data_IF_409987671317
#
_entry.id   IF_409987671317
#
_cell.length_a   1.000
_cell.length_b   1.000
_cell.length_c   1.000
_cell.angle_alpha   90.00
_cell.angle_beta   90.00
_cell.angle_gamma   90.00
#
_symmetry.space_group_name_H-M   'P 1'
#
loop_
_entity.id
_entity.type
_entity.pdbx_description
1 polymer ?
#
# COMPACT_ATOMS: atom_id res chain seq x y z
N UNK A 1 -48.02 -2.17 18.53
CA UNK A 1 -47.67 -3.55 18.52
C UNK A 1 -46.55 -3.65 17.30
N UNK A 2 -47.07 -3.77 15.78
CA UNK A 2 -46.00 -4.57 15.19
C UNK A 2 -44.95 -3.30 15.55
N UNK A 3 -45.21 -2.17 15.10
CA UNK A 3 -43.39 -1.16 15.14
C UNK A 3 -42.34 -1.60 16.94
N UNK A 4 -43.35 -1.91 17.47
CA UNK A 4 -42.41 -2.16 18.87
C UNK A 4 -42.05 -4.35 18.82
N UNK A 5 -42.47 -4.57 18.44
CA UNK A 5 -41.94 -5.96 17.55
C UNK A 5 -40.96 -5.99 16.80
N UNK A 6 -41.06 -5.12 15.36
CA UNK A 6 -39.84 -4.57 14.84
C UNK A 6 -38.46 -3.98 15.10
N UNK A 7 -38.69 -3.42 16.31
CA UNK A 7 -37.60 -2.63 16.90
C UNK A 7 -36.91 -3.84 17.84
N UNK A 8 -37.82 -4.82 18.38
CA UNK A 8 -37.18 -6.01 19.56
C UNK A 8 -36.39 -6.40 18.76
N UNK A 9 -36.72 -7.41 17.43
CA UNK A 9 -36.20 -8.23 16.24
C UNK A 9 -35.04 -6.90 15.82
N UNK A 10 -35.09 -5.96 15.66
CA UNK A 10 -33.79 -5.34 15.20
C UNK A 10 -32.72 -4.55 15.89
N UNK A 11 -33.61 -4.77 17.58
CA UNK A 11 -32.21 -4.68 18.24
C UNK A 11 -31.60 -5.92 18.58
N UNK A 12 -31.86 -7.20 18.51
CA UNK A 12 -31.80 -8.64 18.87
C UNK A 12 -30.93 -8.99 17.43
N UNK A 13 -31.35 -8.74 16.53
CA UNK A 13 -30.21 -8.95 15.29
C UNK A 13 -28.93 -8.15 15.81
N UNK A 14 -28.95 -6.49 16.20
CA UNK A 14 -27.79 -5.71 15.97
C UNK A 14 -26.98 -6.77 16.79
N UNK A 15 -27.73 -7.03 18.06
CA UNK A 15 -26.90 -7.58 19.02
C UNK A 15 -26.09 -8.92 18.72
N UNK A 16 -27.15 -9.90 17.92
CA UNK A 16 -26.14 -10.97 17.28
C UNK A 16 -25.08 -10.65 16.65
N UNK A 17 -25.46 -9.28 15.83
CA UNK A 17 -23.96 -9.36 14.76
C UNK A 17 -22.95 -8.65 15.94
N UNK A 18 -22.95 -8.12 16.93
CA UNK A 18 -21.66 -7.46 17.76
C UNK A 18 -21.48 -8.61 18.26
N UNK A 19 -22.20 -9.60 19.10
CA UNK A 19 -21.41 -11.11 19.51
C UNK A 19 -21.07 -11.60 18.42
N UNK A 20 -21.32 -12.09 17.55
CA UNK A 20 -20.62 -12.56 16.18
C UNK A 20 -19.78 -11.98 15.53
N UNK A 21 -19.28 -10.79 15.81
CA UNK A 21 -17.92 -9.90 15.59
C UNK A 21 -16.95 -10.13 16.53
N UNK A 22 -17.33 -10.19 18.10
CA UNK A 22 -16.88 -10.88 18.95
C UNK A 22 -16.14 -12.06 18.94
N UNK A 23 -16.69 -13.08 18.76
CA UNK A 23 -16.58 -14.27 18.86
C UNK A 23 -15.52 -13.91 17.22
N UNK A 24 -15.67 -13.77 16.11
CA UNK A 24 -14.47 -13.54 15.16
C UNK A 24 -13.33 -12.65 15.75
N UNK A 25 -13.03 -12.25 16.49
CA UNK A 25 -11.87 -11.80 16.99
C UNK A 25 -11.24 -12.23 17.84
N UNK A 26 -12.33 -12.99 18.82
CA UNK A 26 -11.60 -13.93 19.70
C UNK A 26 -11.40 -15.64 18.60
N UNK A 27 -11.79 -15.89 18.04
CA UNK A 27 -11.69 -17.59 17.70
C UNK A 27 -10.73 -16.83 16.28
N UNK A 28 -11.10 -16.36 15.03
CA UNK A 28 -9.76 -15.75 14.15
C UNK A 28 -9.17 -14.57 14.17
N UNK A 29 -8.04 -15.17 14.87
CA UNK A 29 -6.74 -14.06 15.51
C UNK A 29 -6.42 -12.97 14.11
N UNK A 30 -5.40 -13.98 13.52
CA UNK A 30 -4.58 -12.91 12.13
C UNK A 30 -4.27 -14.38 11.09
N UNK A 31 -4.82 -15.41 11.32
CA UNK A 31 -4.76 -16.37 9.91
C UNK A 31 -5.78 -15.79 9.21
N UNK A 32 -5.66 -15.40 7.81
CA UNK A 32 -6.92 -15.57 7.11
C UNK A 32 -7.57 -16.82 6.98
N UNK A 33 -8.10 -17.07 7.19
CA UNK A 33 -8.93 -18.55 7.18
C UNK A 33 -10.31 -18.68 5.92
N UNK A 34 -10.35 -19.20 5.09
CA UNK A 34 -11.65 -19.89 4.48
C UNK A 34 -12.45 -20.15 5.37
N UNK A 35 -14.12 -19.69 4.82
CA UNK A 35 -15.53 -19.57 5.67
C UNK A 35 -15.55 -20.38 6.15
N UNK A 36 -15.31 -21.95 5.19
CA UNK A 36 -14.95 -23.34 5.42
C UNK A 36 -14.57 -23.70 6.66
N UNK A 37 -13.54 -23.26 7.05
CA UNK A 37 -12.20 -23.85 8.34
C UNK A 37 -12.65 -22.93 9.16
N UNK A 38 -12.54 -21.57 9.12
CA UNK A 38 -13.72 -20.03 9.97
C UNK A 38 -14.26 -21.25 10.85
N UNK A 39 -15.93 -21.09 9.76
CA UNK A 39 -16.64 -22.19 10.69
C UNK A 39 -16.73 -23.21 11.45
N UNK A 40 -15.63 -24.24 11.18
CA UNK A 40 -15.30 -25.36 12.00
C UNK A 40 -15.39 -24.70 13.47
N UNK A 41 -14.12 -23.79 13.62
CA UNK A 41 -13.61 -23.12 14.64
C UNK A 41 -14.97 -22.49 15.35
N UNK A 42 -15.63 -21.81 14.64
CA UNK A 42 -16.36 -20.70 15.26
C UNK A 42 -17.72 -22.12 15.68
N UNK A 43 -17.95 -22.67 15.36
CA UNK A 43 -19.26 -24.16 15.86
C UNK A 43 -18.79 -24.54 17.32
N UNK A 44 -17.41 -24.51 17.50
CA UNK A 44 -16.84 -25.14 18.64
C UNK A 44 -17.27 -23.96 20.06
N UNK A 45 -17.56 -23.27 19.65
CA UNK A 45 -17.78 -21.83 20.76
C UNK A 45 -19.30 -21.86 21.59
N UNK A 46 -19.09 -22.06 22.79
CA UNK A 46 -20.57 -22.36 22.98
C UNK A 46 -21.76 -20.73 23.00
N UNK A 47 -20.91 -19.89 22.32
CA UNK A 47 -21.73 -18.69 21.46
C UNK A 47 -22.45 -18.49 20.77
N UNK A 48 -21.86 -19.81 19.83
CA UNK A 48 -22.41 -20.09 18.20
C UNK A 48 -24.03 -20.25 18.17
N UNK A 49 -24.60 -21.20 19.05
CA UNK A 49 -25.78 -21.17 18.52
C UNK A 49 -26.57 -20.83 18.94
N UNK A 50 -26.61 -19.48 20.22
CA UNK A 50 -27.14 -18.23 20.18
C UNK A 50 -27.15 -17.23 19.08
N UNK A 51 -25.87 -17.05 18.75
CA UNK A 51 -25.96 -16.06 17.17
C UNK A 51 -26.53 -16.86 15.98
N UNK A 52 -26.42 -18.11 15.87
CA UNK A 52 -27.24 -18.91 14.48
C UNK A 52 -28.63 -19.07 14.77
N UNK A 53 -29.22 -19.28 15.96
CA UNK A 53 -30.59 -18.77 16.10
C UNK A 53 -31.31 -17.01 15.18
N UNK A 54 -30.47 -16.59 15.40
CA UNK A 54 -30.66 -14.89 15.44
C UNK A 54 -30.71 -14.82 13.92
N UNK A 55 -29.10 -15.03 13.63
CA UNK A 55 -28.12 -14.37 11.94
C UNK A 55 -28.27 -15.49 11.04
N UNK A 56 -28.80 -15.26 10.04
CA UNK A 56 -28.85 -16.55 9.05
C UNK A 56 -27.48 -16.98 8.12
N UNK A 57 -27.72 -17.89 7.74
CA UNK A 57 -26.44 -18.36 7.35
C UNK A 57 -25.77 -17.75 6.68
N UNK A 58 -26.26 -16.80 5.29
CA UNK A 58 -25.69 -15.77 4.85
C UNK A 58 -25.70 -14.24 5.25
N UNK A 59 -26.14 -14.25 6.43
CA UNK A 59 -25.62 -12.82 7.46
C UNK A 59 -24.44 -13.17 7.70
N UNK A 60 -24.14 -14.69 8.25
CA UNK A 60 -23.02 -14.37 9.07
C UNK A 60 -21.62 -14.63 7.69
N UNK A 61 -22.18 -15.55 6.71
CA UNK A 61 -21.02 -15.46 5.86
C UNK A 61 -20.64 -14.02 5.65
N UNK A 62 -21.68 -13.25 5.39
CA UNK A 62 -21.41 -11.21 4.54
C UNK A 62 -20.21 -10.88 5.66
N UNK A 63 -21.18 -11.31 6.87
CA UNK A 63 -19.97 -10.33 8.33
C UNK A 63 -18.47 -11.26 8.53
N UNK A 64 -18.21 -12.18 7.91
CA UNK A 64 -17.48 -12.54 8.09
C UNK A 64 -16.65 -12.62 6.99
N UNK A 65 -17.25 -12.19 5.94
CA UNK A 65 -16.70 -11.92 4.65
C UNK A 65 -15.90 -10.23 4.64
N UNK A 66 -16.88 -9.57 5.69
CA UNK A 66 -16.39 -8.03 6.26
C UNK A 66 -15.68 -8.17 7.41
N UNK A 67 -15.30 -9.34 7.77
CA UNK A 67 -14.28 -8.92 9.39
C UNK A 67 -13.09 -9.42 8.28
N UNK A 68 -12.86 -10.17 7.04
CA UNK A 68 -11.89 -10.90 6.76
C UNK A 68 -11.39 -9.39 6.10
N UNK A 69 -12.15 -8.90 5.34
CA UNK A 69 -11.85 -7.70 4.44
C UNK A 69 -11.12 -6.70 5.28
N UNK A 70 -11.39 -6.48 6.85
CA UNK A 70 -11.17 -5.47 7.71
C UNK A 70 -9.89 -6.04 8.01
N UNK A 71 -9.38 -7.18 8.07
CA UNK A 71 -8.03 -8.11 8.70
C UNK A 71 -6.54 -7.63 7.28
N UNK A 72 -7.68 -8.04 6.07
CA UNK A 72 -7.26 -7.84 5.02
C UNK A 72 -6.29 -6.39 4.66
N UNK A 73 -6.95 -5.07 5.29
CA UNK A 73 -6.92 -3.74 5.20
C UNK A 73 -6.12 -3.68 5.93
N UNK A 74 -6.01 -4.39 7.09
CA UNK A 74 -5.00 -3.87 8.43
C UNK A 74 -4.05 -4.34 8.27
N UNK A 75 -3.81 -5.49 7.79
CA UNK A 75 -2.40 -6.33 7.19
C UNK A 75 -1.69 -5.21 5.82
N UNK A 76 -2.44 -4.92 4.60
CA UNK A 76 -2.21 -4.11 3.90
C UNK A 76 -1.16 -2.59 4.49
N UNK A 77 -1.81 -1.88 5.36
CA UNK A 77 -1.75 -1.03 5.86
C UNK A 77 -0.55 -1.03 6.89
N UNK A 78 -0.24 -2.08 7.75
CA UNK A 78 0.49 -2.46 8.41
C UNK A 78 2.04 -3.09 7.60
N UNK A 79 1.69 -3.94 6.24
CA UNK A 79 2.91 -3.95 5.32
C UNK A 79 3.16 -2.16 4.69
N UNK A 80 2.33 -2.04 4.40
CA UNK A 80 3.14 -0.03 3.30
C UNK A 80 3.62 0.38 4.31
N UNK A 81 3.15 0.63 5.83
CA UNK A 81 4.06 1.09 7.07
C UNK A 81 5.37 0.90 6.84
N UNK A 82 5.29 -0.62 7.09
CA UNK A 82 6.83 -1.17 7.21
C UNK A 82 7.80 -1.04 6.16
N UNK A 83 7.16 -0.83 4.86
CA UNK A 83 8.22 -0.46 3.75
C UNK A 83 8.56 0.93 3.94
N UNK A 84 7.60 1.70 4.28
CA UNK A 84 7.60 3.20 4.82
C UNK A 84 8.63 3.97 5.63
N UNK A 85 8.64 2.72 6.74
CA UNK A 85 9.41 2.85 7.75
C UNK A 85 10.85 2.80 7.36
N UNK A 86 11.64 1.75 6.63
CA UNK A 86 12.70 1.36 6.54
C UNK A 86 13.46 2.03 4.91
N UNK A 87 14.09 2.87 5.14
CA UNK A 87 15.31 4.11 4.54
C UNK A 87 15.19 3.00 3.58
N UNK A 88 15.85 1.92 3.41
CA UNK A 88 16.63 0.89 2.62
C UNK A 88 15.91 0.22 1.82
N UNK A 89 14.47 0.68 1.29
CA UNK A 89 13.52 0.27 0.78
C UNK A 89 13.24 1.21 -0.07
N UNK A 90 13.61 0.82 -1.66
CA UNK A 90 12.98 1.88 -2.69
C UNK A 90 11.89 1.04 -3.56
N UNK A 91 11.81 2.02 -4.41
CA UNK A 91 10.40 1.61 -5.45
C UNK A 91 11.13 0.67 -6.37
N UNK A 92 12.00 0.90 -6.70
CA UNK A 92 12.97 0.00 -7.71
C UNK A 92 13.97 -1.19 -7.43
N UNK A 93 13.11 -1.39 -6.16
CA UNK A 93 14.26 -2.87 -5.53
C UNK A 93 13.24 -3.87 -6.20
N UNK A 94 14.19 -5.05 -6.62
CA UNK A 94 13.05 -6.32 -7.15
C UNK A 94 12.70 -6.94 -5.49
N UNK A 95 11.57 -7.91 -5.79
CA UNK A 95 10.49 -8.36 -4.52
C UNK A 95 11.67 -9.52 -3.78
N UNK A 96 13.05 -9.85 -4.60
CA UNK A 96 13.84 -10.99 -3.83
C UNK A 96 14.26 -10.13 -2.84
N UNK A 97 15.20 -8.39 -3.71
CA UNK A 97 15.88 -7.79 -2.16
C UNK A 97 14.53 -7.37 -1.26
N UNK A 98 13.80 -7.27 -1.25
CA UNK A 98 12.85 -6.81 -0.34
C UNK A 98 12.39 -7.56 0.42
N UNK A 99 12.46 -8.71 0.58
CA UNK A 99 12.49 -10.05 1.31
C UNK A 99 13.54 -10.65 2.01
N UNK A 100 14.88 -9.96 1.32
CA UNK A 100 16.14 -10.02 2.06
C UNK A 100 16.60 -9.02 2.64
N UNK A 101 16.02 -7.79 2.76
CA UNK A 101 15.97 -7.02 3.54
C UNK A 101 15.00 -6.94 4.86
N UNK A 102 13.42 -7.72 4.67
CA UNK A 102 12.86 -7.62 5.83
C UNK A 102 13.27 -9.80 6.31
N UNK A 103 14.34 -10.32 5.85
CA UNK A 103 14.27 -11.59 6.38
C UNK A 103 13.93 -11.90 7.86
N UNK A 104 14.48 -11.52 8.36
CA UNK A 104 14.24 -11.69 10.19
C UNK A 104 13.38 -10.58 10.75
N UNK A 105 12.72 -10.19 9.99
CA UNK A 105 11.31 -9.47 10.82
C UNK A 105 10.05 -10.42 10.51
N UNK A 106 10.54 -10.93 11.99
CA UNK A 106 9.00 -12.15 12.20
C UNK A 106 7.41 -11.49 11.67
N UNK A 107 6.93 -10.40 11.97
CA UNK A 107 5.98 -9.97 10.86
C UNK A 107 6.04 -10.07 9.34
N UNK A 108 7.00 -10.14 8.28
CA UNK A 108 7.07 -9.88 7.12
C UNK A 108 7.04 -11.68 6.90
N UNK A 109 7.91 -12.46 7.82
CA UNK A 109 7.57 -13.47 7.44
C UNK A 109 6.33 -14.10 7.80
N UNK A 110 5.23 -13.41 8.32
CA UNK A 110 4.02 -14.26 8.08
C UNK A 110 3.19 -13.77 6.88
N UNK A 111 3.86 -12.43 6.19
CA UNK A 111 3.18 -12.23 5.57
C UNK A 111 3.48 -13.27 4.25
N UNK A 112 4.06 -13.72 3.89
CA UNK A 112 4.62 -14.97 3.12
C UNK A 112 4.11 -16.17 3.10
N UNK A 113 3.23 -16.55 4.01
CA UNK A 113 2.08 -17.26 3.69
C UNK A 113 1.14 -17.09 2.26
N UNK A 114 1.09 -15.91 1.96
CA UNK A 114 0.49 -15.55 0.68
C UNK A 114 0.93 -14.56 -0.15
N UNK A 115 2.62 -14.86 -0.31
CA UNK A 115 3.70 -13.71 -0.82
C UNK A 115 3.18 -13.79 -2.31
N UNK A 116 2.24 -14.45 -3.20
CA UNK A 116 1.72 -13.73 -4.09
C UNK A 116 0.72 -12.56 -3.84
N UNK A 117 0.15 -12.43 -3.02
CA UNK A 117 -0.40 -11.28 -2.75
C UNK A 117 0.65 -9.97 -2.55
N UNK A 118 1.20 -10.30 -1.56
CA UNK A 118 2.25 -9.07 -1.27
C UNK A 118 2.96 -8.58 -1.74
N UNK A 119 3.07 -9.49 -2.77
CA UNK A 119 4.34 -9.17 -4.01
C UNK A 119 3.56 -8.86 -4.78
N UNK A 120 1.95 -8.58 -5.59
CA UNK A 120 1.35 -7.31 -5.82
C UNK A 120 0.85 -6.40 -5.22
N UNK A 121 0.89 -6.37 -3.62
CA UNK A 121 0.75 -4.86 -2.97
C UNK A 121 1.65 -4.14 -2.76
N UNK A 122 3.24 -4.92 -3.41
CA UNK A 122 4.35 -4.33 -3.31
C UNK A 122 4.68 -3.68 -4.77
N UNK A 123 4.33 -3.89 -5.72
CA UNK A 123 4.33 -3.86 -7.19
C UNK A 123 3.57 -2.85 -7.54
N UNK A 124 1.95 -2.38 -6.87
CA UNK A 124 1.17 -1.29 -7.20
C UNK A 124 1.65 -0.20 -5.60
N UNK A 125 2.59 -0.74 -4.84
CA UNK A 125 3.30 0.57 -4.05
C UNK A 125 4.02 1.22 -4.75
N UNK A 126 4.96 0.28 -5.97
CA UNK A 126 6.27 0.66 -6.20
C UNK A 126 5.90 1.28 -7.65
N UNK A 127 4.90 0.77 -8.20
CA UNK A 127 4.26 2.01 -9.40
C UNK A 127 3.88 3.42 -8.72
N UNK A 128 3.27 3.36 -7.80
CA UNK A 128 2.68 4.52 -7.18
C UNK A 128 3.53 5.56 -6.81
N UNK A 129 4.47 5.46 -6.46
CA UNK A 129 5.69 5.93 -6.01
C UNK A 129 6.94 6.26 -7.45
N UNK A 130 6.71 5.57 -8.19
CA UNK A 130 7.23 5.46 -9.23
C UNK A 130 7.05 7.19 -9.51
N UNK A 131 5.40 6.77 -10.62
CA UNK A 131 5.12 8.15 -10.62
C UNK A 131 4.46 9.18 -9.75
N UNK A 132 4.56 9.47 -8.74
CA UNK A 132 5.11 9.97 -7.89
C UNK A 132 6.15 10.75 -7.98
N UNK A 133 7.29 10.14 -8.07
CA UNK A 133 8.74 11.23 -8.15
C UNK A 133 8.99 11.48 -9.58
N UNK A 134 8.42 10.40 -10.79
CA UNK A 134 8.93 11.09 -11.83
C UNK A 134 7.80 12.97 -12.44
N UNK A 135 6.61 12.47 -11.74
CA UNK A 135 6.31 13.37 -11.87
C UNK A 135 6.73 14.70 -11.23
N UNK A 136 7.07 14.55 -10.25
CA UNK A 136 7.65 15.69 -8.88
C UNK A 136 9.09 16.08 -9.67
N UNK A 137 9.93 15.09 -10.03
CA UNK A 137 10.93 15.58 -10.95
C UNK A 137 10.58 16.52 -12.09
N UNK A 138 9.36 15.89 -13.23
CA UNK A 138 9.05 16.77 -14.30
C UNK A 138 8.94 18.19 -13.89
N UNK A 139 7.90 18.29 -12.57
CA UNK A 139 7.37 19.67 -12.42
C UNK A 139 9.08 20.27 -12.21
N UNK A 140 10.00 19.86 -11.46
CA UNK A 140 11.49 20.36 -11.27
C UNK A 140 11.89 21.05 -12.57
N UNK A 141 12.09 20.50 -13.40
CA UNK A 141 12.74 20.52 -14.78
C UNK A 141 11.83 21.51 -15.21
N UNK A 142 10.60 21.43 -15.45
CA UNK A 142 9.50 22.67 -15.54
C UNK A 142 9.88 24.00 -14.93
N UNK A 143 9.78 24.04 -13.65
CA UNK A 143 10.34 25.18 -12.61
C UNK A 143 11.78 25.58 -13.15
N UNK A 144 12.42 25.04 -13.27
CA UNK A 144 14.01 25.54 -13.76
C UNK A 144 14.02 25.44 -15.68
N UNK A 145 13.40 25.79 -16.24
CA UNK A 145 13.64 25.80 -17.50
C UNK A 145 14.02 26.55 -17.64
N UNK A 146 13.72 28.14 -17.62
CA UNK A 146 14.64 29.18 -17.93
C UNK A 146 15.88 29.15 -17.34
N UNK A 147 16.83 28.84 -16.18
CA UNK A 147 17.72 28.72 -15.76
C UNK A 147 18.28 27.77 -16.67
N UNK A 148 17.80 26.20 -16.76
CA UNK A 148 18.88 25.41 -17.79
C UNK A 148 18.64 26.31 -19.37
N UNK A 149 17.71 26.75 -19.98
CA UNK A 149 17.93 27.41 -21.11
C UNK A 149 18.99 28.18 -21.17
N UNK A 150 18.82 29.28 -20.40
CA UNK A 150 20.00 30.46 -20.29
C UNK A 150 21.02 29.59 -20.19
N UNK A 151 21.62 28.64 -19.10
CA UNK A 151 22.68 27.93 -19.00
C UNK A 151 23.64 27.60 -20.23
N UNK A 152 22.36 26.28 -21.12
CA UNK A 152 22.79 26.08 -22.04
C UNK A 152 23.05 27.05 -23.33
N UNK A 153 22.54 28.13 -23.89
CA UNK A 153 23.14 28.97 -24.77
C UNK A 153 24.36 29.65 -24.30
N UNK A 154 24.55 29.63 -22.89
CA UNK A 154 25.67 30.25 -22.67
C UNK A 154 26.64 29.67 -22.82
N UNK A 155 26.71 27.84 -22.31
CA UNK A 155 27.67 26.96 -22.42
C UNK A 155 27.62 26.84 -23.94
N UNK A 156 27.76 27.47 -24.83
CA UNK A 156 27.99 27.41 -26.08
C UNK A 156 29.41 28.41 -26.41
N UNK A 157 29.52 29.27 -25.30
CA UNK A 157 30.35 30.67 -25.04
C UNK A 157 31.52 30.00 -23.70
N UNK A 158 30.68 29.26 -23.06
CA UNK A 158 31.47 29.17 -21.71
C UNK A 158 31.31 27.55 -21.04
N UNK A 159 31.78 26.50 -21.56
CA UNK A 159 31.40 25.15 -21.08
C UNK A 159 31.03 24.72 -19.44
N UNK A 160 31.31 25.01 -18.72
CA UNK A 160 31.03 25.30 -17.19
C UNK A 160 29.72 25.22 -16.82
N UNK A 161 29.19 26.39 -17.28
CA UNK A 161 27.66 27.00 -16.43
C UNK A 161 26.52 25.78 -16.39
N UNK A 162 26.45 24.93 -17.56
CA UNK A 162 25.63 24.12 -17.56
C UNK A 162 26.06 22.59 -16.73
N UNK A 163 27.18 22.25 -16.36
CA UNK A 163 27.60 21.34 -15.85
C UNK A 163 27.43 21.95 -14.03
N UNK A 164 27.09 23.35 -13.89
CA UNK A 164 27.24 23.86 -12.43
C UNK A 164 25.21 23.60 -12.11
N UNK A 165 24.90 24.27 -13.57
CA UNK A 165 23.05 23.94 -13.12
C UNK A 165 22.94 22.50 -13.03
N UNK A 166 23.38 21.75 -13.92
CA UNK A 166 22.93 20.18 -13.88
C UNK A 166 23.82 19.46 -12.38
N UNK A 167 24.72 19.59 -11.65
CA UNK A 167 25.07 19.71 -10.75
C UNK A 167 24.07 19.82 -9.68
N UNK A 168 23.51 21.71 -9.65
CA UNK A 168 22.91 21.54 -8.27
C UNK A 168 21.51 21.00 -8.64
N UNK A 169 20.73 20.55 -9.69
CA UNK A 169 19.71 19.64 -9.97
C UNK A 169 19.87 18.16 -9.73
N UNK A 170 21.15 17.57 -9.79
CA UNK A 170 21.17 16.45 -9.16
C UNK A 170 21.36 16.23 -7.65
N UNK A 171 21.22 17.25 -6.81
CA UNK A 171 21.34 18.03 -5.55
C UNK A 171 20.23 18.02 -5.07
N UNK A 172 19.19 18.14 -5.88
CA UNK A 172 17.71 18.17 -5.10
C UNK A 172 16.97 16.78 -4.97
N UNK A 173 16.27 16.82 -4.09
CA UNK A 173 15.74 15.54 -3.25
C UNK A 173 14.28 15.31 -4.63
N UNK A 174 13.93 16.09 -5.44
CA UNK A 174 13.50 15.21 -6.81
C UNK A 174 13.75 14.68 -7.36
N UNK A 175 15.45 14.64 -7.74
CA UNK A 175 16.19 14.06 -8.61
C UNK A 175 16.35 12.87 -7.99
N UNK A 176 16.99 13.02 -6.70
CA UNK A 176 17.45 11.65 -6.01
C UNK A 176 16.10 10.69 -5.31
N UNK A 177 15.18 10.96 -5.72
CA UNK A 177 14.10 10.26 -5.59
C UNK A 177 13.53 9.66 -6.46
N UNK A 178 14.14 9.61 -7.72
CA UNK A 178 13.98 9.49 -8.90
C UNK A 178 14.98 8.00 -9.09
N UNK A 179 14.83 6.64 -9.84
CA UNK A 179 16.08 5.43 -10.03
C UNK A 179 16.79 6.00 -10.85
N UNK A 180 18.12 6.36 -11.23
CA UNK A 180 19.27 7.05 -11.47
C UNK A 180 18.90 6.84 -13.06
N UNK A 181 18.95 5.75 -13.67
CA UNK A 181 18.95 5.17 -15.13
C UNK A 181 17.63 5.99 -15.29
N UNK A 182 16.77 5.88 -15.02
CA UNK A 182 15.72 6.69 -15.07
C UNK A 182 15.42 8.58 -15.44
N UNK A 183 16.37 9.16 -14.04
CA UNK A 183 16.41 10.26 -14.08
C UNK A 183 17.45 10.84 -15.15
N UNK A 184 18.39 10.16 -15.26
CA UNK A 184 19.50 10.75 -16.68
C UNK A 184 18.76 10.92 -17.91
N UNK A 185 17.70 9.37 -18.09
CA UNK A 185 16.98 9.42 -19.13
C UNK A 185 16.17 10.64 -19.42
N UNK A 186 15.46 11.01 -18.10
CA UNK A 186 14.48 11.97 -18.57
C UNK A 186 15.26 13.52 -18.36
N UNK A 187 16.30 13.50 -17.62
CA UNK A 187 16.93 14.57 -17.99
C UNK A 187 17.08 15.11 -19.88
N UNK A 188 17.61 13.94 -19.93
CA UNK A 188 18.65 14.14 -21.30
C UNK A 188 17.11 14.37 -22.45
N UNK A 189 16.12 13.80 -22.13
CA UNK A 189 15.00 13.88 -23.26
C UNK A 189 14.54 15.33 -22.66
N UNK A 190 14.48 16.21 -21.32
CA UNK A 190 14.11 17.03 -21.08
C UNK A 190 15.42 17.99 -22.22
N UNK A 191 16.97 17.91 -22.05
CA UNK A 191 17.68 18.63 -22.29
C UNK A 191 17.50 18.60 -23.70
N UNK A 192 17.23 18.04 -24.93
CA UNK A 192 16.66 17.58 -25.79
C UNK A 192 15.97 18.49 -26.72
N UNK A 193 14.24 18.37 -25.82
CA UNK A 193 13.71 18.93 -26.40
C UNK A 193 13.52 20.51 -25.81
N UNK A 194 14.69 21.28 -25.38
CA UNK A 194 14.84 22.54 -25.22
C UNK A 194 15.37 23.20 -26.19
N UNK A 195 14.05 23.86 -26.71
CA UNK A 195 14.47 24.52 -27.71
C UNK A 195 15.78 25.94 -27.80
N UNK A 196 16.31 26.10 -29.13
CA UNK A 196 17.38 26.69 -28.60
C UNK A 196 17.24 28.61 -28.16
#
# INVERSE_FOLDING_TARGET
>A
MREKDREREAHLRKEAEANFNTLLTDVIKSEILPWKDAKKLLRKNSRWDAIADVLSRSDREKLFDTYVSGLNKKAKEAFLKMLEANESITYWMSWKDVKDTFKEDSRFVKLLSSEKKWKAEFRDWAQERESKAKKSFSEMLKEKTSLISSAKRQSSENGSMLDDVLSTLKADIRYRAVESGEAKKMLEEFLQNLED
#
